data_IF_884740348712
#
_entry.id   IF_884740348712
#
_cell.length_a   1.000
_cell.length_b   1.000
_cell.length_c   1.000
_cell.angle_alpha   90.00
_cell.angle_beta   90.00
_cell.angle_gamma   90.00
#
_symmetry.space_group_name_H-M   'P 1'
#
loop_
_entity.id
_entity.type
_entity.pdbx_description
1 polymer ?
#
# COMPACT_ATOMS: atom_id res chain seq x y z
N UNK A 1 8.63 -9.36 10.80
CA UNK A 1 7.81 -9.96 9.30
C UNK A 1 7.08 -8.98 9.36
N UNK A 2 7.00 -8.30 8.05
CA UNK A 2 6.08 -7.03 7.43
C UNK A 2 4.75 -7.38 7.51
N UNK A 3 3.71 -6.45 7.76
CA UNK A 3 1.77 -6.49 7.90
C UNK A 3 1.99 -6.24 6.36
N UNK A 4 0.78 -7.11 6.39
CA UNK A 4 0.37 -7.46 4.86
C UNK A 4 -0.90 -6.42 4.42
N UNK A 5 -0.50 -5.21 3.67
CA UNK A 5 -1.35 -4.53 3.07
C UNK A 5 -2.79 -5.43 2.41
N UNK A 6 -2.67 -5.93 1.44
CA UNK A 6 -3.82 -6.28 1.24
C UNK A 6 -4.96 -6.92 2.17
N UNK A 7 -6.68 -6.84 2.68
CA UNK A 7 -7.36 -7.15 3.48
C UNK A 7 -7.20 -5.83 4.18
N UNK A 8 -6.83 -4.82 4.50
CA UNK A 8 -7.06 -3.89 5.19
C UNK A 8 -8.21 -2.65 4.90
N UNK A 9 -8.91 -2.22 5.38
CA UNK A 9 -9.78 -1.53 5.13
C UNK A 9 -9.18 -0.44 4.55
N UNK A 10 -10.17 0.57 4.08
CA UNK A 10 -9.42 2.21 3.65
C UNK A 10 -8.89 3.03 4.33
N UNK A 11 -9.76 2.68 5.90
CA UNK A 11 -9.66 3.21 7.09
C UNK A 11 -8.43 2.87 7.88
N UNK A 12 -8.27 1.42 8.00
CA UNK A 12 -6.86 1.10 8.17
C UNK A 12 -5.70 1.56 7.46
N UNK A 13 -5.88 1.70 5.92
CA UNK A 13 -4.73 2.12 5.08
C UNK A 13 -4.63 3.96 5.29
N UNK A 14 -5.62 4.59 5.81
CA UNK A 14 -5.49 5.77 6.49
C UNK A 14 -4.71 6.04 7.61
N UNK A 15 -4.72 5.32 8.45
CA UNK A 15 -4.26 5.06 9.43
C UNK A 15 -2.33 4.54 9.32
N UNK A 16 -2.19 3.78 7.95
CA UNK A 16 -0.98 3.49 7.68
C UNK A 16 -0.17 4.35 7.36
N UNK A 17 -0.95 5.19 6.19
CA UNK A 17 -0.53 6.09 5.47
C UNK A 17 -0.01 7.17 6.87
N UNK A 18 -0.81 7.46 7.14
CA UNK A 18 -1.15 8.51 8.45
C UNK A 18 0.77 8.43 9.20
N UNK A 19 0.75 6.67 9.92
CA UNK A 19 1.66 6.68 10.58
C UNK A 19 2.95 6.57 9.90
N UNK A 20 3.26 6.71 8.57
CA UNK A 20 3.96 6.56 7.62
C UNK A 20 4.54 8.65 7.03
N UNK A 21 4.17 9.02 7.95
CA UNK A 21 3.99 10.80 7.36
C UNK A 21 3.17 11.17 5.73
N UNK A 22 2.69 10.36 5.53
CA UNK A 22 2.32 10.14 4.14
C UNK A 22 0.91 11.24 3.91
N UNK A 23 0.66 11.32 2.91
CA UNK A 23 -0.91 12.36 2.58
C UNK A 23 -2.07 11.23 2.62
N UNK A 24 -3.11 12.11 3.42
CA UNK A 24 -4.45 11.08 3.58
C UNK A 24 -4.97 10.38 2.39
N UNK A 25 -4.79 11.56 1.31
CA UNK A 25 -5.08 10.74 -0.27
C UNK A 25 -4.63 9.82 -0.55
N UNK A 26 -3.38 9.38 -0.11
CA UNK A 26 -2.83 7.81 -0.46
C UNK A 26 -3.22 6.63 -0.30
N UNK A 27 -3.97 6.44 0.67
CA UNK A 27 -4.34 5.59 1.36
C UNK A 27 -5.46 5.02 -0.03
N UNK A 28 -6.20 6.42 -0.49
CA UNK A 28 -7.24 5.62 -1.39
C UNK A 28 -6.74 5.40 -2.67
N UNK A 29 -5.31 5.64 -3.39
CA UNK A 29 -4.80 5.02 -4.23
C UNK A 29 -3.96 3.90 -3.85
N UNK A 30 -3.92 3.57 -2.65
CA UNK A 30 -2.93 2.26 -2.37
C UNK A 30 -4.52 1.23 -2.53
N UNK A 31 -5.54 1.72 -1.80
CA UNK A 31 -6.51 0.45 -1.98
C UNK A 31 -7.65 0.40 -3.32
N UNK A 32 -7.16 1.40 -4.39
CA UNK A 32 -7.15 1.47 -5.67
C UNK A 32 -6.63 0.14 -6.52
N UNK A 33 -4.84 0.21 -5.88
CA UNK A 33 -4.00 -0.74 -6.52
C UNK A 33 -4.30 -2.39 -5.93
N UNK A 34 -4.47 -2.19 -4.60
CA UNK A 34 -4.96 -3.83 -4.23
C UNK A 34 -5.98 -3.96 -4.49
N UNK A 35 -7.37 -3.56 -4.57
CA UNK A 35 -8.67 -4.12 -5.19
C UNK A 35 -8.87 -3.60 -6.78
N UNK A 36 -8.41 -2.96 -7.12
CA UNK A 36 -8.69 -2.69 -8.93
C UNK A 36 -7.63 -3.19 -9.85
N UNK A 37 -6.50 -3.37 -9.31
CA UNK A 37 -5.51 -4.04 -10.02
C UNK A 37 -4.80 -5.19 -9.91
N UNK A 38 -4.46 -5.99 -10.91
CA UNK A 38 -3.56 -7.44 -10.15
C UNK A 38 -2.39 -6.62 -10.56
N UNK A 39 -1.75 -6.85 -9.26
CA UNK A 39 -0.23 -6.70 -9.09
C UNK A 39 0.29 -7.18 -8.16
N UNK A 40 1.92 -8.02 -8.26
CA UNK A 40 2.49 -8.40 -7.46
C UNK A 40 3.59 -8.15 -6.39
N UNK A 41 3.72 -6.45 -6.78
CA UNK A 41 4.46 -5.81 -6.24
C UNK A 41 4.14 -4.26 -5.83
N UNK A 42 4.60 -3.42 -4.58
CA UNK A 42 4.51 -2.18 -4.36
C UNK A 42 5.12 -1.45 -5.29
N UNK A 43 6.23 -1.60 -5.94
CA UNK A 43 6.72 -1.04 -6.80
C UNK A 43 6.04 -0.35 -8.15
N UNK A 44 5.07 -1.37 -8.72
CA UNK A 44 4.03 -1.34 -9.35
C UNK A 44 3.24 -0.35 -9.07
N UNK A 45 3.07 0.39 -8.49
CA UNK A 45 1.83 1.48 -7.58
C UNK A 45 2.13 2.65 -8.51
N UNK A 46 2.71 3.21 -9.54
CA UNK A 46 3.08 4.20 -10.16
C UNK A 46 2.52 5.69 -9.70
N UNK A 47 0.78 5.81 -9.63
CA UNK A 47 0.95 6.78 -9.20
C UNK A 47 1.25 6.97 -8.03
N UNK A 48 2.06 6.62 -7.04
CA UNK A 48 2.34 6.70 -5.81
C UNK A 48 3.63 7.65 -5.61
N UNK A 49 3.95 8.23 -5.15
CA UNK A 49 5.64 8.58 -4.99
C UNK A 49 6.66 7.59 -4.90
N UNK A 50 7.70 7.98 -5.35
CA UNK A 50 8.97 7.08 -4.95
C UNK A 50 9.21 6.60 -3.42
N UNK A 51 9.06 7.92 -2.89
CA UNK A 51 9.25 8.10 -1.37
C UNK A 51 7.97 7.30 -0.97
N UNK A 52 7.19 7.05 -1.25
CA UNK A 52 5.60 6.41 -0.75
C UNK A 52 5.76 4.58 -0.64
N UNK A 53 6.50 4.34 -2.00
CA UNK A 53 6.46 3.44 -2.26
C UNK A 53 7.44 2.53 -1.31
N UNK A 54 8.55 3.39 -1.39
CA UNK A 54 10.01 2.98 -0.82
C UNK A 54 9.48 2.75 0.81
N UNK A 55 8.71 4.06 1.86
CA UNK A 55 8.27 3.94 3.14
C UNK A 55 7.62 2.56 2.95
N UNK A 56 6.45 2.09 2.26
CA UNK A 56 5.53 1.19 2.04
C UNK A 56 6.05 0.03 2.26
N UNK A 57 7.26 -0.36 1.34
CA UNK A 57 8.02 -1.58 1.37
C UNK A 57 9.11 -1.84 2.40
N UNK A 58 9.43 -0.62 3.25
CA UNK A 58 10.23 -1.15 4.50
C UNK A 58 9.00 -1.72 5.58
N UNK A 59 7.96 -1.76 5.86
CA UNK A 59 7.30 -2.01 7.10
C UNK A 59 5.95 -3.12 6.32
N UNK A 60 6.16 -2.88 5.25
CA UNK A 60 4.63 -3.76 4.56
C UNK A 60 4.88 -4.70 3.45
N UNK A 61 4.59 -5.91 3.23
CA UNK A 61 4.15 -6.52 2.25
C UNK A 61 2.89 -6.42 1.43
N UNK A 62 2.91 -6.71 -0.08
CA UNK A 62 1.38 -6.78 -0.89
C UNK A 62 0.81 -7.81 -0.25
N UNK A 63 1.24 -8.83 0.52
CA UNK A 63 0.33 -9.76 1.07
C UNK A 63 -1.12 -10.45 -0.18
N UNK A 64 -0.90 -10.67 -0.68
CA UNK A 64 -1.43 -11.41 -1.99
C UNK A 64 -0.21 -12.42 -2.03
N UNK A 65 -0.54 -13.88 -1.87
CA UNK A 65 -0.15 -14.95 -2.41
C UNK A 65 -0.49 -15.55 -3.94
N UNK A 66 0.33 -15.22 -4.61
CA UNK A 66 0.31 -15.38 -6.04
C UNK A 66 -0.36 -17.19 -5.95
N UNK A 67 -0.86 -17.75 -6.82
CA UNK A 67 -0.67 -19.18 -6.86
C UNK A 67 -0.11 -19.31 -7.96
#
# INVERSE_FOLDING_TARGET
MKEKLFGKTLDQLKDVVKQLGLPGFTAKQIADWLYKKDIGTIEEMTNLSLKARTLLEKGFDLGISSF
#
